data_IF_329689822245
#
_entry.id   IF_329689822245
#
_cell.length_a   1.000
_cell.length_b   1.000
_cell.length_c   1.000
_cell.angle_alpha   90.00
_cell.angle_beta   90.00
_cell.angle_gamma   90.00
#
_symmetry.space_group_name_H-M   'P 1'
#
loop_
_entity.id
_entity.type
_entity.pdbx_description
1 polymer ?
#
# COMPACT_ATOMS: atom_id res chain seq x y z
N UNK A 1 -1.40 -26.03 -10.91
CA UNK A 1 -2.74 -26.78 -11.43
C UNK A 1 -3.60 -25.54 -9.81
N UNK A 2 -3.87 -24.69 -9.92
CA UNK A 2 -4.51 -23.84 -8.86
C UNK A 2 -5.32 -22.60 -10.03
N UNK A 3 -5.55 -23.24 -11.04
CA UNK A 3 -5.87 -22.26 -11.98
C UNK A 3 -7.37 -21.93 -12.11
N UNK A 4 -8.15 -22.26 -10.98
CA UNK A 4 -9.64 -21.55 -10.50
C UNK A 4 -9.67 -22.22 -8.65
N UNK A 5 -9.83 -21.60 -8.19
CA UNK A 5 -9.85 -21.66 -6.33
C UNK A 5 -11.75 -20.99 -6.46
N UNK A 6 -12.76 -21.99 -6.57
CA UNK A 6 -14.21 -21.36 -6.61
C UNK A 6 -14.08 -20.96 -4.92
N UNK A 7 -13.91 -19.56 -4.98
CA UNK A 7 -14.44 -18.82 -3.34
C UNK A 7 -15.53 -17.87 -3.50
N UNK A 8 -16.62 -17.90 -2.58
CA UNK A 8 -17.22 -16.60 -1.63
C UNK A 8 -17.96 -15.56 -2.17
N UNK A 9 -17.85 -15.09 -3.60
CA UNK A 9 -19.17 -14.16 -4.22
C UNK A 9 -20.19 -14.98 -4.86
N UNK A 10 -21.37 -14.04 -4.57
CA UNK A 10 -22.90 -14.52 -5.69
C UNK A 10 -22.97 -14.55 -6.88
N UNK A 11 -21.47 -14.27 -7.65
CA UNK A 11 -21.92 -14.23 -9.16
C UNK A 11 -20.63 -14.73 -10.07
N UNK A 12 -19.55 -14.92 -9.57
CA UNK A 12 -18.52 -15.55 -10.43
C UNK A 12 -16.93 -15.69 -9.85
N UNK A 13 -16.17 -16.76 -10.93
CA UNK A 13 -15.03 -16.94 -10.58
C UNK A 13 -14.17 -15.99 -10.60
N UNK A 14 -13.13 -15.74 -9.42
CA UNK A 14 -11.82 -15.34 -9.94
C UNK A 14 -10.37 -15.92 -10.44
N UNK A 15 -9.77 -15.02 -11.03
CA UNK A 15 -9.00 -16.17 -11.64
C UNK A 15 -7.64 -15.64 -10.89
N UNK A 16 -6.35 -16.52 -10.28
CA UNK A 16 -4.99 -16.31 -10.28
C UNK A 16 -4.30 -16.37 -11.04
N UNK A 17 -3.91 -14.46 -11.32
CA UNK A 17 -3.45 -14.40 -12.37
C UNK A 17 -1.59 -14.35 -12.05
N UNK A 18 -1.10 -15.04 -10.79
CA UNK A 18 0.04 -15.27 -10.70
C UNK A 18 0.30 -14.11 -9.74
N UNK A 19 1.70 -14.92 -9.00
CA UNK A 19 2.39 -13.88 -8.21
C UNK A 19 2.15 -13.29 -6.63
N UNK A 20 0.65 -14.11 -6.82
CA UNK A 20 -0.52 -14.06 -5.38
C UNK A 20 -1.22 -13.14 -5.63
N UNK A 21 -1.95 -12.67 -6.66
CA UNK A 21 -2.62 -11.78 -6.97
C UNK A 21 -4.25 -12.44 -7.54
N UNK A 22 -4.97 -11.98 -7.83
CA UNK A 22 -6.56 -12.33 -8.33
C UNK A 22 -7.13 -11.30 -9.42
N UNK A 23 -7.89 -11.74 -10.32
CA UNK A 23 -8.65 -11.05 -11.12
C UNK A 23 -9.93 -11.49 -11.16
N UNK A 24 -11.16 -10.61 -11.62
CA UNK A 24 -12.05 -10.25 -11.41
C UNK A 24 -12.81 -10.57 -10.37
N UNK A 25 -12.81 -10.28 -9.23
CA UNK A 25 -12.94 -10.14 -7.95
C UNK A 25 -13.93 -8.84 -7.83
N UNK A 26 -15.38 -8.86 -7.70
CA UNK A 26 -15.99 -7.56 -7.14
C UNK A 26 -15.72 -6.88 -5.66
N UNK A 27 -14.75 -6.06 -5.73
CA UNK A 27 -14.81 -5.25 -4.34
C UNK A 27 -15.69 -5.50 -3.45
N UNK A 28 -15.47 -6.23 -2.81
CA UNK A 28 -16.25 -6.76 -1.39
C UNK A 28 -16.28 -5.27 -0.03
N UNK A 29 -17.17 -4.54 -0.76
CA UNK A 29 -17.25 -3.34 -0.02
C UNK A 29 -17.73 -3.30 1.55
N UNK A 30 -18.65 -4.74 1.84
CA UNK A 30 -19.60 -5.03 2.99
C UNK A 30 -18.97 -6.24 3.87
N UNK A 31 -18.05 -7.29 2.97
CA UNK A 31 -18.33 -8.28 3.60
C UNK A 31 -17.94 -9.17 4.82
N UNK A 32 -16.51 -8.90 5.34
CA UNK A 32 -16.47 -9.09 6.66
C UNK A 32 -15.15 -8.19 7.41
N UNK A 33 -15.00 -7.38 6.97
CA UNK A 33 -13.91 -6.48 7.76
C UNK A 33 -13.87 -4.89 8.14
N UNK A 34 -13.83 -4.93 9.29
CA UNK A 34 -13.37 -3.19 9.62
C UNK A 34 -11.78 -2.99 9.84
N UNK A 35 -11.68 -1.67 8.30
CA UNK A 35 -10.59 -1.75 8.46
C UNK A 35 -9.90 -1.16 9.87
N UNK A 36 -8.69 -1.65 9.71
CA UNK A 36 -8.11 -1.24 11.23
C UNK A 36 -7.44 -0.33 10.69
N UNK A 37 -7.74 1.22 11.71
CA UNK A 37 -7.68 2.70 12.29
C UNK A 37 -6.28 3.06 12.29
N UNK A 38 -5.49 4.04 12.07
CA UNK A 38 -4.40 4.28 12.53
C UNK A 38 -4.47 5.49 13.45
N UNK A 39 -4.01 5.60 14.69
CA UNK A 39 -4.16 6.43 16.01
C UNK A 39 -3.25 5.70 17.25
N UNK A 40 -3.44 6.37 18.26
CA UNK A 40 -2.60 6.60 19.35
C UNK A 40 -2.96 4.97 19.70
N UNK A 41 -1.58 4.55 19.97
CA UNK A 41 -1.60 2.79 20.73
C UNK A 41 -1.84 1.99 19.31
N UNK A 42 -2.34 2.39 17.91
CA UNK A 42 -2.10 1.19 17.26
C UNK A 42 -0.87 0.74 16.89
N UNK A 43 0.29 0.88 17.09
CA UNK A 43 1.39 0.27 16.90
C UNK A 43 2.21 -0.12 18.05
N UNK A 44 1.75 -1.44 18.28
CA UNK A 44 2.84 -2.22 19.38
C UNK A 44 4.29 -2.30 19.22
N UNK A 45 4.70 -1.57 20.69
CA UNK A 45 6.15 -1.51 20.74
C UNK A 45 6.72 -2.55 20.18
N UNK A 46 6.41 -3.82 20.30
CA UNK A 46 7.14 -5.17 19.97
C UNK A 46 7.33 -4.69 18.20
N UNK A 47 6.23 -4.22 17.22
CA UNK A 47 6.83 -4.28 15.76
C UNK A 47 7.74 -3.18 15.86
N UNK A 48 8.14 -1.54 16.41
CA UNK A 48 9.23 -0.67 16.79
C UNK A 48 10.48 -2.05 16.28
N UNK A 49 10.25 -2.36 17.33
CA UNK A 49 11.74 -3.42 17.92
C UNK A 49 11.83 -4.25 17.04
N UNK A 50 11.13 -5.12 16.70
CA UNK A 50 11.18 -5.81 15.32
C UNK A 50 11.91 -5.37 14.09
N UNK A 51 11.24 -3.99 13.74
CA UNK A 51 11.82 -3.23 12.40
C UNK A 51 13.24 -2.58 12.64
N UNK A 52 13.46 -2.05 13.80
CA UNK A 52 14.65 -1.80 14.21
C UNK A 52 15.61 -2.56 14.11
N UNK A 53 15.17 -4.09 14.55
CA UNK A 53 16.35 -5.25 14.39
C UNK A 53 16.29 -5.37 13.11
N UNK A 54 15.38 -6.03 11.94
CA UNK A 54 15.80 -6.24 11.04
C UNK A 54 16.47 -5.32 10.17
N UNK A 55 16.44 -3.75 10.35
CA UNK A 55 17.45 -2.45 9.72
C UNK A 55 18.79 -3.04 10.17
N UNK A 56 18.91 -3.15 12.00
CA UNK A 56 20.43 -3.58 12.03
C UNK A 56 20.64 -4.02 11.63
N UNK A 57 20.19 -5.48 11.19
CA UNK A 57 20.76 -7.14 10.67
C UNK A 57 20.88 -6.51 8.99
N UNK A 58 20.14 -5.67 8.31
CA UNK A 58 20.41 -5.27 6.84
C UNK A 58 22.00 -4.77 7.10
N UNK A 59 21.80 -3.85 7.59
CA UNK A 59 23.15 -2.77 7.97
C UNK A 59 24.24 -3.45 8.31
N UNK A 60 24.77 -4.20 9.01
CA UNK A 60 25.33 -5.73 9.58
C UNK A 60 26.02 -6.62 8.27
N UNK A 61 24.92 -6.46 7.51
CA UNK A 61 25.05 -7.85 6.34
C UNK A 61 25.28 -6.46 5.11
N UNK A 62 25.29 -5.76 4.82
CA UNK A 62 25.45 -4.59 3.41
C UNK A 62 24.18 -5.35 2.84
N UNK A 63 22.72 -5.28 3.39
CA UNK A 63 21.61 -5.57 2.82
C UNK A 63 21.27 -3.91 2.75
N UNK A 64 20.68 -3.63 1.46
CA UNK A 64 19.92 -2.06 1.50
C UNK A 64 18.56 -3.07 2.31
N UNK A 65 17.61 -2.20 2.96
CA UNK A 65 16.56 -2.26 3.11
C UNK A 65 15.99 -0.93 2.90
N UNK A 66 14.55 -0.91 2.19
CA UNK A 66 13.78 0.23 1.83
C UNK A 66 12.58 -0.44 2.94
N UNK A 67 11.48 0.46 3.66
CA UNK A 67 9.94 0.19 3.75
C UNK A 67 8.93 0.84 2.22
N UNK A 68 8.02 -0.33 2.32
CA UNK A 68 7.39 0.41 1.48
C UNK A 68 5.71 0.27 1.79
N UNK A 69 5.25 1.34 1.84
CA UNK A 69 3.39 0.70 2.37
C UNK A 69 2.86 1.32 0.68
N UNK A 70 1.68 0.01 0.53
CA UNK A 70 1.00 0.25 -0.11
C UNK A 70 0.04 1.43 -0.30
N UNK A 71 -0.22 1.57 -1.53
CA UNK A 71 -1.52 2.20 -1.71
C UNK A 71 -2.94 1.89 -1.07
N UNK A 72 -3.48 2.49 -0.39
CA UNK A 72 -4.90 2.49 0.08
C UNK A 72 -5.83 2.74 -1.12
N UNK A 73 -7.39 2.15 -0.88
CA UNK A 73 -8.07 2.30 -1.77
C UNK A 73 -8.93 4.09 -1.31
N UNK A 74 -9.23 4.90 -2.77
CA UNK A 74 -9.34 6.31 -2.59
C UNK A 74 -10.42 6.55 -1.18
N UNK A 75 -11.59 5.86 -0.85
CA UNK A 75 -12.68 5.79 -0.34
C UNK A 75 -11.91 6.06 1.25
N UNK A 76 -10.77 5.22 1.56
CA UNK A 76 -10.10 5.39 2.77
C UNK A 76 -9.49 6.55 2.96
N UNK A 77 -8.37 6.80 2.02
CA UNK A 77 -7.81 8.11 1.92
C UNK A 77 -8.93 9.27 2.57
N UNK A 78 -10.34 9.39 2.05
CA UNK A 78 -10.83 10.37 1.99
C UNK A 78 -11.71 10.36 3.19
N UNK A 79 -11.72 9.63 3.89
CA UNK A 79 -12.61 9.05 5.16
C UNK A 79 -11.22 9.13 6.70
N UNK A 80 -10.34 8.65 6.26
CA UNK A 80 -9.14 8.25 7.49
C UNK A 80 -8.43 9.01 7.32
N UNK A 81 -7.70 9.69 8.38
CA UNK A 81 -5.93 10.55 8.34
C UNK A 81 -5.31 9.73 7.95
N UNK A 82 -4.99 9.10 7.03
CA UNK A 82 -3.43 8.81 6.40
C UNK A 82 -2.38 9.65 7.04
N UNK A 83 -2.31 11.21 6.93
CA UNK A 83 -1.33 11.79 6.61
C UNK A 83 -0.44 11.11 8.29
N UNK A 84 -1.60 11.10 9.00
CA UNK A 84 -0.55 10.60 10.56
C UNK A 84 0.26 9.66 10.42
N UNK A 85 -0.53 8.64 9.87
CA UNK A 85 0.32 7.18 9.46
C UNK A 85 1.41 7.73 8.55
N UNK A 86 1.71 8.11 7.58
CA UNK A 86 2.96 8.74 6.66
C UNK A 86 3.53 9.37 7.73
N UNK A 87 3.48 10.34 8.38
CA UNK A 87 4.27 11.10 9.35
C UNK A 87 5.06 9.99 10.58
N UNK A 88 4.43 9.15 10.97
CA UNK A 88 4.70 8.42 11.87
C UNK A 88 6.13 7.52 11.32
N UNK A 89 5.27 6.55 10.47
CA UNK A 89 6.66 5.45 9.56
C UNK A 89 7.55 6.50 8.92
N UNK A 90 7.54 7.51 8.45
CA UNK A 90 8.15 8.41 7.93
C UNK A 90 9.40 9.17 9.01
N UNK A 91 8.43 9.21 10.17
CA UNK A 91 9.90 9.62 11.24
C UNK A 91 10.61 8.28 11.92
N UNK A 92 9.95 7.37 11.95
CA UNK A 92 10.28 6.12 12.57
C UNK A 92 11.50 5.27 11.56
N UNK A 93 11.13 5.40 10.63
CA UNK A 93 12.05 4.80 8.74
C UNK A 93 13.55 5.68 9.01
N UNK A 94 13.02 7.15 9.11
CA UNK A 94 13.90 8.05 9.30
C UNK A 94 15.42 8.01 10.78
N UNK A 95 14.76 7.65 11.28
CA UNK A 95 15.81 7.69 13.35
C UNK A 95 16.78 6.12 12.93
N UNK A 96 15.94 4.99 12.19
CA UNK A 96 16.58 4.23 11.40
C UNK A 96 17.32 4.05 10.71
N UNK A 97 17.22 4.57 9.36
CA UNK A 97 18.34 5.48 8.12
C UNK A 97 18.05 4.25 7.39
N UNK A 98 16.60 4.15 7.40
CA UNK A 98 16.28 3.14 6.04
C UNK A 98 14.49 4.49 5.28
N UNK A 99 15.35 4.15 3.66
CA UNK A 99 13.97 5.02 2.70
C UNK A 99 12.77 4.18 3.20
N UNK A 100 11.68 5.55 3.03
CA UNK A 100 10.20 4.76 3.31
C UNK A 100 10.06 5.42 2.28
N UNK A 101 8.68 4.53 1.22
CA UNK A 101 8.14 4.81 0.08
C UNK A 101 6.47 4.72 0.61
N UNK A 102 5.71 5.77 0.52
CA UNK A 102 4.44 5.81 0.85
C UNK A 102 3.46 5.84 -0.77
N UNK A 103 3.47 4.57 -0.98
CA UNK A 103 2.13 4.51 -2.50
C UNK A 103 1.32 5.45 -2.08
N UNK A 104 0.82 5.61 -1.20
CA UNK A 104 -0.51 6.29 -1.20
C UNK A 104 -0.12 8.26 -1.72
N UNK A 105 1.02 8.62 -1.59
CA UNK A 105 2.24 9.75 -2.39
C UNK A 105 2.14 10.05 -3.29
N UNK A 106 2.12 8.54 -4.45
CA UNK A 106 2.60 8.26 -5.69
C UNK A 106 1.93 9.10 -6.85
N UNK A 107 2.41 10.19 -7.49
CA UNK A 107 2.15 11.03 -8.25
C UNK A 107 1.46 10.28 -10.03
N UNK A 108 1.66 8.88 -9.57
CA UNK A 108 1.81 8.52 -10.96
C UNK A 108 0.86 6.88 -10.92
N UNK A 109 -0.08 7.38 -9.88
CA UNK A 109 -0.88 6.09 -8.85
C UNK A 109 -2.33 6.23 -9.23
N UNK A 110 -2.97 5.98 -10.54
CA UNK A 110 -4.79 6.41 -10.55
C UNK A 110 -5.01 4.90 -10.18
N UNK A 111 -6.25 5.21 -9.37
CA UNK A 111 -6.56 4.09 -8.37
C UNK A 111 -8.21 3.75 -8.32
N UNK A 112 -9.39 2.78 -8.59
CA UNK A 112 -10.12 2.91 -7.82
C UNK A 112 -10.97 1.87 -6.51
N UNK A 113 -11.92 2.22 -6.36
CA UNK A 113 -12.65 1.10 -5.55
C UNK A 113 -12.38 -0.41 -5.96
N UNK A 114 -12.58 -0.66 -7.18
CA UNK A 114 -12.41 -2.13 -8.17
C UNK A 114 -10.82 -2.31 -8.15
N UNK A 115 -9.92 -1.54 -7.87
CA UNK A 115 -8.72 -2.29 -8.01
C UNK A 115 -8.07 -2.99 -6.64
N UNK A 116 -9.47 -3.16 -5.85
CA UNK A 116 -8.73 -3.80 -4.71
C UNK A 116 -10.24 -4.90 -4.04
N UNK A 117 -9.28 -6.16 -3.74
CA UNK A 117 -10.36 -6.71 -3.06
C UNK A 117 -11.24 -6.59 -1.93
N UNK A 118 -10.43 -5.17 -1.12
CA UNK A 118 -11.48 -4.77 0.28
C UNK A 118 -10.78 -3.46 0.93
N UNK A 119 -11.09 -3.00 1.56
CA UNK A 119 -11.00 -1.83 2.48
C UNK A 119 -9.31 -1.62 2.88
N UNK A 120 -8.74 -2.74 3.59
CA UNK A 120 -7.24 -2.93 3.86
C UNK A 120 -6.20 -2.39 2.91
N UNK A 121 -7.00 -2.77 1.61
CA UNK A 121 -6.11 -2.63 0.35
C UNK A 121 -5.21 -3.34 -0.40
N UNK A 122 -5.99 -4.72 0.15
CA UNK A 122 -5.26 -5.74 -0.61
C UNK A 122 -5.82 -5.54 -2.59
N UNK A 123 -4.45 -5.72 -2.83
CA UNK A 123 -4.62 -4.59 -4.65
C UNK A 123 -5.20 -6.05 -5.31
N UNK A 124 -6.18 -5.88 -6.54
CA UNK A 124 -5.83 -6.94 -7.56
C UNK A 124 -4.87 -6.80 -8.58
N UNK A 125 -4.74 -7.97 -9.51
CA UNK A 125 -3.76 -8.33 -10.13
C UNK A 125 -3.25 -6.59 -10.96
N UNK A 126 -3.63 -6.17 -11.27
CA UNK A 126 -3.88 -4.94 -12.54
C UNK A 126 -3.16 -3.79 -11.72
N UNK A 127 -3.78 -3.34 -10.13
CA UNK A 127 -3.00 -1.94 -9.91
C UNK A 127 -1.79 -2.67 -9.50
N UNK A 128 -1.61 -4.05 -8.37
CA UNK A 128 -0.19 -4.82 -7.97
C UNK A 128 0.40 -4.49 -9.33
N UNK A 129 0.13 -4.86 -10.52
CA UNK A 129 1.35 -4.62 -11.59
C UNK A 129 1.87 -3.60 -11.90
N UNK A 130 0.83 -2.46 -11.86
CA UNK A 130 0.72 -1.13 -12.12
C UNK A 130 2.02 -0.31 -10.80
N UNK A 131 1.77 -0.52 -9.51
CA UNK A 131 2.03 -0.45 -8.39
C UNK A 131 3.49 -0.68 -8.45
N UNK A 132 4.05 -2.04 -8.86
CA UNK A 132 5.26 -2.64 -8.56
C UNK A 132 6.02 -2.15 -10.10
N UNK A 133 5.59 -1.67 -11.37
CA UNK A 133 6.42 -1.29 -12.01
C UNK A 133 6.82 0.20 -11.52
N UNK A 134 6.21 0.99 -10.98
CA UNK A 134 6.04 2.28 -10.51
C UNK A 134 7.40 2.10 -9.53
N UNK A 135 7.16 1.73 -8.68
CA UNK A 135 8.25 0.93 -7.05
C UNK A 135 9.59 0.50 -8.29
N UNK A 136 9.32 0.00 -9.64
CA UNK A 136 10.63 0.02 -9.75
C UNK A 136 11.39 0.75 -10.45
N UNK A 137 10.41 1.82 -11.21
CA UNK A 137 10.57 3.09 -11.55
C UNK A 137 11.36 4.08 -10.57
N UNK A 138 11.11 4.12 -9.10
CA UNK A 138 11.80 4.58 -8.12
C UNK A 138 12.88 4.40 -7.68
N UNK A 139 12.91 3.02 -7.19
CA UNK A 139 14.18 2.38 -7.19
C UNK A 139 15.75 2.18 -8.27
N UNK A 140 14.89 2.59 -9.21
CA UNK A 140 16.25 3.01 -10.23
C UNK A 140 16.31 4.88 -10.64
N UNK A 141 15.75 5.64 -9.68
CA UNK A 141 15.39 6.74 -9.87
C UNK A 141 16.66 7.61 -9.05
N UNK A 142 17.50 8.37 -9.65
CA UNK A 142 19.01 8.86 -8.64
C UNK A 142 17.72 9.85 -7.93
N UNK A 143 16.31 10.72 -8.45
CA UNK A 143 15.77 11.37 -7.38
C UNK A 143 14.37 10.47 -7.28
N UNK A 144 13.99 9.58 -6.38
CA UNK A 144 13.11 9.12 -6.22
C UNK A 144 11.78 10.16 -5.26
N UNK A 145 12.20 11.09 -4.26
CA UNK A 145 11.09 11.94 -4.39
C UNK A 145 10.18 12.76 -5.19
N UNK A 146 10.86 12.91 -5.94
CA UNK A 146 10.13 13.27 -7.14
C UNK A 146 8.66 12.91 -7.86
N UNK A 147 9.02 11.56 -7.38
CA UNK A 147 7.74 10.59 -7.80
C UNK A 147 6.49 10.42 -6.77
N UNK A 148 6.61 11.36 -5.76
CA UNK A 148 5.68 11.56 -4.87
C UNK A 148 5.09 13.19 -4.42
N UNK A 149 4.00 13.29 -3.84
CA UNK A 149 3.42 14.72 -3.40
C UNK A 149 3.85 14.79 -2.53
N UNK A 150 3.88 16.35 -2.29
CA UNK A 150 4.66 16.48 -0.99
C UNK A 150 3.90 17.08 0.69
N UNK A 151 2.36 16.84 0.19
CA UNK A 151 1.35 16.93 1.21
C UNK A 151 0.15 16.26 0.64
N UNK A 152 -0.49 15.62 2.22
CA UNK A 152 -1.49 14.67 1.39
C UNK A 152 -3.22 15.77 1.51
N UNK A 153 -2.79 16.90 1.34
CA UNK A 153 -3.85 17.88 0.37
C UNK A 153 -3.77 17.93 -1.17
N UNK A 154 -2.52 17.46 -1.41
CA UNK A 154 -2.59 17.18 -2.76
C UNK A 154 -2.89 15.63 -3.35
N UNK A 155 -2.24 14.93 -2.50
CA UNK A 155 -3.07 13.24 -2.68
C UNK A 155 -4.38 13.43 -2.97
N UNK A 156 -5.44 13.74 -1.90
CA UNK A 156 -6.60 13.80 -2.27
C UNK A 156 -7.23 14.31 -3.10
N UNK A 157 -6.46 15.94 -3.54
CA UNK A 157 -7.04 16.78 -4.81
C UNK A 157 -6.57 16.07 -5.96
N UNK A 158 -5.96 15.26 -6.25
CA UNK A 158 -5.26 14.18 -7.39
C UNK A 158 -6.21 13.07 -7.37
N UNK A 159 -6.58 12.70 -6.31
CA UNK A 159 -7.78 11.13 -6.10
C UNK A 159 -9.31 12.00 -6.24
N UNK A 160 -9.66 13.33 -7.05
CA UNK A 160 -11.17 13.86 -7.42
C UNK A 160 -11.83 13.39 -8.43
N UNK A 161 -10.62 12.93 -9.26
CA UNK A 161 -10.88 12.16 -10.53
C UNK A 161 -11.61 10.55 -10.37
N UNK A 162 -11.07 10.10 -9.37
CA UNK A 162 -11.46 8.66 -8.92
C UNK A 162 -12.54 8.34 -8.12
N UNK A 163 -13.90 8.31 -8.86
CA UNK A 163 -15.07 8.08 -7.64
C UNK A 163 -15.78 7.34 -8.48
N UNK A 164 -16.64 6.12 -7.92
CA UNK A 164 -16.73 4.70 -8.13
C UNK A 164 -15.98 4.12 -8.55
#
# INVERSE_FOLDING_TARGET
MFETVGGFTEDGYYHYGGRGFYEGVNYMEDYYFKPLLFGDGSINEENDLVLKKMASYCKENDIRMICVSSALPPKRLKEEDIDQFHQYFAALCDSIGVPFYDMNYAKKMDRTGADYIDKEGHMMLSLANRQTDLLCEILKSDSPEEYFFDSYSEVLKNLEGCVS
#
